data_IF_899632188978
#
_entry.id   IF_899632188978
#
_cell.length_a   1.000
_cell.length_b   1.000
_cell.length_c   1.000
_cell.angle_alpha   90.00
_cell.angle_beta   90.00
_cell.angle_gamma   90.00
#
_symmetry.space_group_name_H-M   'P 1'
#
loop_
_entity.id
_entity.type
_entity.pdbx_description
1 polymer ?
#
# COMPACT_ATOMS: atom_id res chain seq x y z
N UNK A 1 30.80 -17.40 29.51
CA UNK A 1 29.96 -18.14 30.55
C UNK A 1 28.95 -18.97 30.52
N UNK A 2 29.09 -20.07 30.87
CA UNK A 2 27.81 -20.79 31.08
C UNK A 2 26.91 -20.40 31.44
N UNK A 3 25.45 -19.98 30.31
CA UNK A 3 24.08 -20.04 31.10
C UNK A 3 23.65 -20.93 32.05
N UNK A 4 22.87 -20.55 32.83
CA UNK A 4 22.60 -21.36 33.94
C UNK A 4 21.28 -20.71 33.50
N UNK A 5 20.60 -22.53 33.03
CA UNK A 5 18.78 -22.51 32.92
C UNK A 5 18.41 -23.99 33.57
N UNK A 6 17.83 -23.48 34.95
CA UNK A 6 16.90 -24.29 35.63
C UNK A 6 15.63 -23.78 35.94
N UNK A 7 14.62 -25.24 36.06
CA UNK A 7 13.11 -24.81 35.88
C UNK A 7 12.99 -25.91 37.32
N UNK A 8 12.50 -25.30 38.47
CA UNK A 8 12.06 -25.87 40.05
C UNK A 8 10.58 -26.45 40.26
N UNK A 9 10.24 -26.95 40.41
CA UNK A 9 8.80 -27.64 41.18
C UNK A 9 8.81 -26.91 42.70
N UNK A 10 7.45 -26.57 43.65
CA UNK A 10 7.73 -26.57 44.58
C UNK A 10 6.39 -26.76 45.43
N UNK A 11 6.23 -26.72 46.43
CA UNK A 11 4.49 -26.64 47.19
C UNK A 11 4.68 -25.59 47.85
N UNK A 12 3.28 -24.16 47.95
CA UNK A 12 2.93 -23.66 48.77
C UNK A 12 2.20 -23.81 49.86
N UNK A 13 3.02 -23.93 50.86
CA UNK A 13 2.52 -24.61 52.29
C UNK A 13 1.46 -23.13 53.26
N UNK A 14 1.84 -22.11 52.48
CA UNK A 14 1.08 -20.92 52.65
C UNK A 14 -0.45 -20.38 52.27
N UNK A 15 -0.95 -21.70 51.29
CA UNK A 15 -1.78 -21.27 50.43
C UNK A 15 -2.58 -23.00 50.68
N UNK A 16 -2.28 -23.61 51.84
CA UNK A 16 -2.86 -25.20 52.11
C UNK A 16 -4.32 -24.73 52.36
N UNK A 17 -5.46 -25.83 51.49
CA UNK A 17 -6.82 -25.92 52.32
C UNK A 17 -7.19 -27.77 52.08
N UNK A 18 -7.88 -27.66 52.87
CA UNK A 18 -8.00 -29.30 52.84
C UNK A 18 -7.13 -29.80 52.55
N UNK A 19 -5.77 -30.71 53.52
CA UNK A 19 -4.70 -30.90 53.17
C UNK A 19 -3.58 -30.72 52.15
N UNK A 20 -4.85 -29.99 51.16
CA UNK A 20 -4.12 -29.75 49.22
C UNK A 20 -3.49 -28.53 49.40
N UNK A 21 -2.26 -28.31 48.54
CA UNK A 21 -1.42 -27.02 48.56
C UNK A 21 -0.89 -27.39 46.81
N UNK A 22 -0.38 -25.77 46.20
CA UNK A 22 -0.63 -25.60 45.36
C UNK A 22 0.59 -25.80 44.80
N UNK A 23 1.28 -26.61 43.40
CA UNK A 23 2.15 -26.60 42.94
C UNK A 23 2.69 -25.23 42.36
N UNK A 24 3.87 -24.79 42.43
CA UNK A 24 4.26 -23.43 41.93
C UNK A 24 5.73 -23.80 40.87
N UNK A 25 6.24 -23.20 40.34
CA UNK A 25 6.93 -23.73 39.00
C UNK A 25 8.35 -22.40 39.36
N UNK A 26 9.33 -22.64 39.56
CA UNK A 26 10.74 -21.77 39.43
C UNK A 26 11.27 -21.63 38.15
N UNK A 27 12.05 -20.55 37.45
CA UNK A 27 12.45 -20.76 36.96
C UNK A 27 13.42 -19.14 37.23
N UNK A 28 14.84 -20.23 36.46
CA UNK A 28 16.33 -19.65 36.93
C UNK A 28 16.96 -19.81 35.79
N UNK A 29 17.45 -18.18 35.39
CA UNK A 29 18.61 -17.97 34.63
C UNK A 29 19.07 -17.15 34.71
N UNK A 30 20.67 -17.47 34.98
CA UNK A 30 21.78 -16.47 35.15
C UNK A 30 21.58 -15.48 36.04
N UNK A 31 20.77 -16.04 37.86
CA UNK A 31 20.84 -15.13 38.29
C UNK A 31 19.41 -14.49 38.53
N UNK A 32 18.66 -14.39 37.45
CA UNK A 32 17.47 -14.14 37.27
C UNK A 32 16.48 -15.14 37.82
N UNK A 33 14.98 -14.81 38.63
CA UNK A 33 14.30 -15.55 39.25
C UNK A 33 12.58 -15.13 38.61
N UNK A 34 11.98 -16.36 38.26
CA UNK A 34 10.69 -16.16 37.91
C UNK A 34 10.12 -17.23 38.30
N UNK A 35 8.74 -16.79 39.23
CA UNK A 35 7.71 -18.11 39.41
C UNK A 35 6.73 -17.68 39.16
N UNK A 36 5.92 -19.05 39.07
CA UNK A 36 4.51 -18.84 38.24
C UNK A 36 3.54 -20.02 39.04
N UNK A 37 2.21 -20.19 39.17
CA UNK A 37 1.36 -21.21 39.66
C UNK A 37 1.62 -22.21 38.20
N UNK A 38 1.84 -23.66 38.94
CA UNK A 38 1.28 -24.78 37.78
C UNK A 38 0.04 -25.02 37.39
N UNK A 39 -1.21 -24.41 38.55
CA UNK A 39 -2.42 -24.80 38.14
C UNK A 39 -3.14 -26.14 38.55
N UNK A 40 -1.97 -26.58 39.20
CA UNK A 40 -2.14 -28.34 39.54
C UNK A 40 -2.08 -28.10 41.72
N UNK A 41 -2.59 -29.16 42.05
CA UNK A 41 -2.66 -28.81 43.76
C UNK A 41 -2.40 -30.50 43.69
N UNK A 42 -1.60 -30.55 44.93
CA UNK A 42 -1.56 -31.97 45.93
C UNK A 42 -1.56 -31.77 46.86
N UNK A 43 -2.12 -33.33 47.38
CA UNK A 43 -1.91 -33.80 48.75
C UNK A 43 -0.47 -32.86 49.29
N UNK A 44 -0.05 -32.72 50.93
CA UNK A 44 0.66 -31.98 51.36
C UNK A 44 2.07 -33.58 51.34
N UNK A 45 0.85 -34.80 52.14
CA UNK A 45 1.76 -35.94 52.27
C UNK A 45 2.54 -36.35 50.97
N UNK A 46 1.66 -35.90 49.97
CA UNK A 46 2.10 -36.79 48.38
C UNK A 46 3.01 -36.26 47.47
N UNK A 47 3.45 -34.91 48.68
CA UNK A 47 4.87 -34.32 47.47
C UNK A 47 6.30 -34.57 48.20
N UNK A 48 7.58 -34.76 46.94
CA UNK A 48 8.43 -34.95 47.45
C UNK A 48 9.23 -33.50 47.12
N UNK A 49 9.72 -32.84 48.33
CA UNK A 49 10.48 -32.05 48.19
C UNK A 49 12.08 -31.92 47.91
N UNK A 50 12.71 -33.10 48.05
CA UNK A 50 13.77 -33.41 47.41
C UNK A 50 13.58 -33.60 45.57
N UNK A 51 12.57 -34.52 45.34
CA UNK A 51 12.79 -35.04 44.26
C UNK A 51 11.70 -33.67 43.15
N UNK A 52 11.27 -32.98 43.93
CA UNK A 52 10.60 -31.57 43.10
C UNK A 52 9.15 -32.45 42.29
N UNK A 53 8.81 -33.14 43.18
CA UNK A 53 7.44 -34.28 41.75
C UNK A 53 6.82 -34.86 43.16
N UNK A 54 5.66 -35.37 43.25
CA UNK A 54 4.60 -36.14 43.27
C UNK A 54 5.19 -38.09 43.97
N UNK A 55 5.30 -38.33 44.83
CA UNK A 55 5.35 -39.40 45.36
C UNK A 55 4.81 -40.47 45.38
N UNK A 56 5.09 -41.72 44.53
CA UNK A 56 4.47 -43.08 44.94
C UNK A 56 4.15 -43.25 43.19
N UNK A 57 3.62 -44.53 42.90
CA UNK A 57 3.09 -44.97 41.84
C UNK A 57 1.56 -44.74 41.65
N UNK A 58 1.04 -43.72 42.07
CA UNK A 58 -0.58 -44.06 41.73
C UNK A 58 -0.72 -43.26 40.99
N UNK A 59 -2.42 -43.28 40.24
CA UNK A 59 -2.82 -42.73 39.28
C UNK A 59 -2.67 -41.41 39.21
N UNK A 60 -2.74 -40.68 40.49
CA UNK A 60 -2.76 -39.44 40.83
C UNK A 60 -1.60 -38.94 40.54
N UNK A 61 -0.37 -39.83 41.20
CA UNK A 61 1.15 -39.20 40.78
C UNK A 61 1.54 -39.35 39.57
N UNK A 62 1.29 -39.95 38.73
CA UNK A 62 1.48 -40.26 37.74
C UNK A 62 1.05 -38.67 36.88
N UNK A 63 -0.01 -38.54 36.80
CA UNK A 63 -0.88 -37.48 36.12
C UNK A 63 -0.53 -36.17 36.44
N UNK A 64 0.20 -36.17 37.40
CA UNK A 64 0.91 -34.77 38.37
C UNK A 64 2.23 -34.95 37.73
N UNK A 65 3.05 -36.00 37.35
CA UNK A 65 3.99 -35.95 37.08
C UNK A 65 4.32 -35.88 35.54
N UNK A 66 3.44 -35.87 35.32
CA UNK A 66 3.45 -36.27 33.74
C UNK A 66 2.69 -34.33 33.18
N UNK A 67 1.95 -33.89 34.01
CA UNK A 67 1.78 -32.72 33.67
C UNK A 67 2.77 -31.49 34.19
N UNK A 68 3.70 -31.95 35.26
CA UNK A 68 4.81 -30.71 34.91
C UNK A 68 5.80 -31.31 34.34
N UNK A 69 6.35 -32.64 33.54
CA UNK A 69 7.18 -33.15 32.64
C UNK A 69 6.85 -31.99 31.34
N UNK A 70 5.25 -32.02 30.98
CA UNK A 70 4.69 -31.26 29.80
C UNK A 70 4.68 -29.91 29.72
N UNK A 71 4.70 -29.13 31.61
CA UNK A 71 5.03 -27.64 31.96
C UNK A 71 6.61 -27.52 31.50
N UNK A 72 7.42 -28.35 31.96
CA UNK A 72 8.84 -28.57 31.65
C UNK A 72 9.52 -28.08 30.47
N UNK A 73 8.90 -28.93 29.40
CA UNK A 73 9.05 -29.14 28.29
C UNK A 73 8.11 -27.73 27.46
N UNK A 74 7.14 -27.10 27.55
CA UNK A 74 7.54 -25.97 27.17
C UNK A 74 8.14 -24.78 27.48
N UNK A 75 8.55 -24.62 28.87
CA UNK A 75 9.28 -23.59 29.22
C UNK A 75 10.36 -23.59 28.78
N UNK A 76 11.09 -25.30 28.44
CA UNK A 76 12.46 -25.33 27.98
C UNK A 76 12.07 -24.58 26.08
N UNK A 77 11.49 -24.89 25.65
CA UNK A 77 10.74 -24.45 24.16
C UNK A 77 10.46 -23.00 24.28
N UNK A 78 9.86 -22.79 25.48
CA UNK A 78 10.06 -21.29 25.16
C UNK A 78 11.59 -20.59 25.50
N UNK A 79 12.36 -20.83 26.12
CA UNK A 79 13.76 -20.52 26.61
C UNK A 79 14.62 -20.63 25.46
N UNK A 80 14.67 -21.81 24.50
CA UNK A 80 14.91 -21.74 23.46
C UNK A 80 14.92 -20.74 22.40
N UNK A 81 13.27 -20.90 21.86
CA UNK A 81 12.65 -19.72 21.25
C UNK A 81 13.24 -18.33 21.79
N UNK A 82 13.90 -17.99 22.66
CA UNK A 82 13.41 -16.63 22.91
C UNK A 82 15.46 -16.57 23.32
N UNK A 83 15.88 -17.41 23.41
CA UNK A 83 17.54 -17.15 23.44
C UNK A 83 18.11 -17.36 22.03
N UNK A 84 17.16 -17.86 20.69
CA UNK A 84 17.70 -17.56 19.54
C UNK A 84 17.43 -16.56 18.97
N UNK A 85 16.74 -15.67 19.29
CA UNK A 85 16.35 -14.04 19.17
C UNK A 85 16.99 -12.95 19.62
N UNK A 86 16.99 -13.34 21.17
CA UNK A 86 17.52 -12.21 21.80
C UNK A 86 19.04 -11.99 22.39
N UNK A 87 19.05 -11.09 22.37
CA UNK A 87 20.63 -10.87 22.76
C UNK A 87 20.90 -11.67 24.51
N UNK A 88 19.71 -11.32 25.17
CA UNK A 88 19.88 -11.93 26.60
C UNK A 88 18.62 -12.53 27.11
N UNK A 89 18.58 -13.29 27.94
CA UNK A 89 17.24 -14.33 28.57
C UNK A 89 17.17 -13.94 29.67
N UNK A 90 15.94 -13.22 30.05
CA UNK A 90 15.58 -13.38 31.57
C UNK A 90 14.78 -14.45 32.32
N UNK A 91 14.68 -15.04 33.30
CA UNK A 91 13.28 -16.22 33.79
C UNK A 91 12.16 -15.59 33.71
N UNK A 92 12.05 -13.70 34.11
CA UNK A 92 10.82 -13.44 33.71
C UNK A 92 10.18 -13.22 32.18
N UNK A 93 11.41 -13.01 31.20
CA UNK A 93 11.06 -13.32 29.70
C UNK A 93 10.16 -14.44 29.39
N UNK A 94 10.84 -15.91 30.15
CA UNK A 94 10.41 -16.97 29.73
C UNK A 94 9.11 -17.47 30.69
N UNK A 95 9.13 -17.02 32.08
CA UNK A 95 7.57 -16.93 32.39
C UNK A 95 6.63 -15.83 31.70
N UNK A 96 6.85 -14.94 31.43
CA UNK A 96 5.74 -14.21 30.39
C UNK A 96 5.83 -15.45 29.33
N UNK A 97 6.12 -15.52 28.48
CA UNK A 97 5.84 -16.17 27.47
C UNK A 97 5.55 -17.55 27.37
N UNK A 98 5.64 -18.50 28.61
CA UNK A 98 4.86 -19.46 29.02
C UNK A 98 3.26 -19.03 29.75
N UNK A 99 3.61 -18.38 30.17
CA UNK A 99 1.74 -17.32 30.91
C UNK A 99 1.64 -17.08 29.46
N UNK A 100 1.81 -16.99 28.75
CA UNK A 100 1.09 -15.74 27.80
C UNK A 100 1.10 -14.30 28.29
N UNK A 101 2.22 -13.92 29.19
CA UNK A 101 2.21 -12.88 29.72
C UNK A 101 3.04 -11.31 28.95
N UNK A 102 2.96 -10.76 28.63
CA UNK A 102 4.00 -9.66 27.99
C UNK A 102 3.76 -10.50 26.59
N UNK A 103 3.59 -11.45 26.03
CA UNK A 103 3.59 -11.45 24.21
C UNK A 103 2.26 -10.65 24.30
N UNK A 104 2.10 -9.63 23.80
CA UNK A 104 1.37 -9.33 23.25
C UNK A 104 1.61 -10.15 21.63
N UNK A 105 0.78 -11.20 21.68
CA UNK A 105 0.59 -12.04 20.11
C UNK A 105 0.29 -10.57 19.28
N UNK A 106 1.15 -10.27 18.38
CA UNK A 106 0.77 -9.11 17.53
C UNK A 106 -0.47 -9.66 16.63
N UNK A 107 -1.93 -9.10 17.24
CA UNK A 107 -2.79 -9.26 16.54
C UNK A 107 -2.74 -8.52 14.81
N UNK A 108 -3.63 -9.08 14.08
CA UNK A 108 -3.50 -8.93 12.49
C UNK A 108 -4.04 -6.83 12.74
N UNK A 109 -4.90 -7.20 13.34
CA UNK A 109 -5.39 -5.51 13.10
C UNK A 109 -4.64 -4.84 14.50
N UNK A 110 -4.04 -5.10 15.26
CA UNK A 110 -3.26 -4.28 16.22
C UNK A 110 -1.79 -4.02 15.47
N UNK A 111 -1.69 -4.77 14.55
CA UNK A 111 0.21 -4.35 13.66
C UNK A 111 -0.58 -3.02 12.79
N UNK A 112 -1.86 -3.47 12.05
CA UNK A 112 -2.44 -2.42 11.13
C UNK A 112 -2.46 -1.16 11.66
N UNK A 113 -3.16 -1.11 13.17
CA UNK A 113 -3.13 -0.15 13.28
C UNK A 113 -2.02 0.48 14.24
N UNK A 114 -0.78 0.28 14.49
CA UNK A 114 0.51 0.53 15.15
C UNK A 114 0.79 0.98 13.36
N UNK A 115 0.75 0.49 12.61
CA UNK A 115 1.70 0.89 11.39
C UNK A 115 0.34 2.26 10.11
N UNK A 116 -0.30 2.50 11.05
CA UNK A 116 -1.31 3.49 10.53
C UNK A 116 -1.11 4.95 11.40
N UNK A 117 -0.81 4.26 12.33
CA UNK A 117 -0.15 5.50 13.83
C UNK A 117 1.20 5.93 13.06
N UNK A 118 1.87 5.23 12.73
CA UNK A 118 3.04 5.37 12.08
C UNK A 118 3.05 6.44 11.03
N UNK A 119 1.91 5.63 10.24
CA UNK A 119 2.03 6.54 8.83
C UNK A 119 1.33 8.28 8.99
N UNK A 120 0.60 8.00 10.27
CA UNK A 120 0.14 9.35 10.51
C UNK A 120 0.64 10.44 11.39
N UNK A 121 1.59 10.14 11.74
CA UNK A 121 2.26 11.00 12.15
C UNK A 121 3.56 11.92 11.34
N UNK A 122 2.93 11.01 10.13
CA UNK A 122 3.98 11.54 8.58
C UNK A 122 3.20 12.46 7.85
N UNK A 123 1.89 12.47 7.99
CA UNK A 123 1.21 13.32 7.41
C UNK A 123 1.47 14.31 6.96
N UNK A 124 1.55 15.29 5.77
CA UNK A 124 1.87 17.00 5.91
C UNK A 124 3.72 17.01 5.64
N UNK A 125 4.20 16.06 6.16
CA UNK A 125 5.90 15.93 6.00
C UNK A 125 6.12 15.04 4.66
N UNK A 126 5.88 13.70 4.81
CA UNK A 126 6.25 12.77 3.32
C UNK A 126 4.96 12.20 2.64
N UNK A 127 3.77 12.23 3.75
CA UNK A 127 2.35 11.27 3.13
C UNK A 127 1.69 12.33 2.76
N UNK A 128 0.79 11.86 2.46
CA UNK A 128 -0.60 12.61 2.07
C UNK A 128 -2.12 12.38 2.92
N UNK A 129 -2.82 12.89 3.63
CA UNK A 129 -3.90 12.57 3.96
C UNK A 129 -4.98 12.02 3.33
N UNK A 130 -4.90 11.76 2.31
CA UNK A 130 -5.63 10.98 1.16
C UNK A 130 -6.04 9.23 1.64
N UNK A 131 -4.12 9.29 1.26
CA UNK A 131 -3.13 8.06 1.41
C UNK A 131 -3.86 7.50 2.86
N UNK A 132 -3.96 8.24 3.66
CA UNK A 132 -4.34 7.47 5.00
C UNK A 132 -5.63 7.22 5.24
N UNK A 133 -6.64 7.92 4.64
CA UNK A 133 -7.86 7.58 4.42
C UNK A 133 -8.08 6.35 3.88
N UNK A 134 -7.27 6.04 2.63
CA UNK A 134 -7.85 4.86 2.11
C UNK A 134 -6.67 3.57 2.97
N UNK A 135 -6.02 3.89 3.90
CA UNK A 135 -5.14 2.61 4.73
C UNK A 135 -6.51 2.42 5.99
N UNK A 136 -7.24 3.82 6.21
CA UNK A 136 -7.97 3.35 7.41
C UNK A 136 -9.18 2.17 6.92
N UNK A 137 -9.29 2.79 5.54
CA UNK A 137 -10.62 1.76 5.26
C UNK A 137 -10.03 0.50 4.76
N UNK A 138 -9.21 0.20 4.65
CA UNK A 138 -8.07 -0.98 4.42
C UNK A 138 -8.05 -2.21 5.45
N UNK A 139 -8.41 -1.30 6.71
CA UNK A 139 -8.02 -1.81 7.94
C UNK A 139 -9.47 -2.63 8.59
N UNK A 140 -10.16 -0.87 8.73
CA UNK A 140 -12.06 -2.13 8.26
C UNK A 140 -12.71 -2.97 7.39
N UNK A 141 -12.21 -2.80 5.95
CA UNK A 141 -12.52 -4.05 5.34
C UNK A 141 -12.10 -5.38 6.56
N UNK A 142 -11.14 -5.13 6.74
CA UNK A 142 -10.17 -6.30 6.96
C UNK A 142 -11.04 -6.70 8.36
N UNK A 143 -11.10 -5.76 9.46
CA UNK A 143 -11.81 -6.04 10.65
C UNK A 143 -13.30 -6.57 10.36
N UNK A 144 -14.15 -6.04 9.45
CA UNK A 144 -15.41 -6.48 9.01
C UNK A 144 -15.33 -7.65 8.42
N UNK A 145 -14.17 -8.53 7.21
CA UNK A 145 -13.94 -9.68 7.00
C UNK A 145 -13.45 -10.75 8.40
N UNK A 146 -12.55 -10.33 9.01
CA UNK A 146 -12.92 -11.12 10.39
C UNK A 146 -13.62 -11.25 11.13
N UNK A 147 -14.76 -10.10 11.48
CA UNK A 147 -15.83 -10.33 12.42
C UNK A 147 -16.66 -11.11 11.41
N UNK A 148 -17.42 -11.07 10.44
CA UNK A 148 -18.00 -11.80 9.42
C UNK A 148 -17.51 -13.76 9.39
N UNK A 149 -16.54 -13.77 8.39
CA UNK A 149 -15.83 -15.06 8.22
C UNK A 149 -15.50 -15.77 9.53
N UNK A 150 -14.66 -15.09 10.25
CA UNK A 150 -13.67 -16.05 11.25
C UNK A 150 -14.65 -15.40 13.18
N UNK A 151 -15.65 -15.04 13.19
CA UNK A 151 -16.60 -14.57 14.45
C UNK A 151 -16.00 -13.96 15.35
N UNK A 152 -14.43 -13.61 15.01
CA UNK A 152 -13.59 -12.85 15.77
C UNK A 152 -13.37 -11.12 15.98
N UNK A 153 -13.00 -10.67 17.19
CA UNK A 153 -12.66 -8.96 17.23
C UNK A 153 -11.45 -9.12 16.03
N UNK A 154 -10.76 -10.16 16.48
CA UNK A 154 -9.28 -10.02 15.38
C UNK A 154 -8.41 -11.64 15.72
N UNK A 155 -7.31 -11.79 14.91
CA UNK A 155 -6.50 -13.01 14.62
C UNK A 155 -5.50 -12.89 15.26
N UNK A 156 -4.75 -13.53 15.82
CA UNK A 156 -2.99 -13.95 15.84
C UNK A 156 -2.19 -13.79 14.88
N UNK A 157 -1.44 -13.01 14.39
CA UNK A 157 -0.39 -13.31 13.06
C UNK A 157 -0.01 -15.02 13.23
N UNK A 158 -0.12 -15.29 14.01
CA UNK A 158 0.67 -17.03 14.26
C UNK A 158 -0.42 -18.08 13.32
N UNK A 159 -1.56 -17.19 13.54
CA UNK A 159 -2.78 -18.23 12.54
C UNK A 159 -2.64 -17.96 11.16
N UNK A 160 -2.22 -17.43 10.80
CA UNK A 160 -2.42 -16.75 9.61
C UNK A 160 -1.94 -17.74 8.20
N UNK A 161 -2.57 -18.05 7.54
CA UNK A 161 -2.74 -19.48 6.35
C UNK A 161 -2.37 -18.88 5.28
N UNK A 162 -1.62 -19.47 4.39
CA UNK A 162 -1.79 -19.23 2.68
C UNK A 162 -2.88 -18.28 2.03
N UNK A 163 -4.50 -19.27 2.36
CA UNK A 163 -5.44 -19.33 2.08
C UNK A 163 -6.71 -17.74 2.79
N UNK A 164 -6.06 -17.56 3.74
CA UNK A 164 -6.52 -16.53 4.67
C UNK A 164 -6.79 -15.13 3.46
N UNK A 165 -5.61 -14.69 2.62
CA UNK A 165 -5.67 -13.57 1.99
C UNK A 165 -6.34 -13.99 0.86
N UNK A 166 -6.39 -15.28 0.15
CA UNK A 166 -7.56 -15.43 -1.03
C UNK A 166 -9.08 -15.37 -0.49
N UNK A 167 -9.50 -15.96 1.12
CA UNK A 167 -10.88 -15.33 1.52
C UNK A 167 -11.26 -13.98 1.51
N UNK A 168 -10.02 -13.34 1.74
CA UNK A 168 -10.06 -11.70 1.90
C UNK A 168 -10.29 -11.32 0.26
N UNK A 169 -9.52 -11.54 -0.37
CA UNK A 169 -9.89 -10.94 -1.82
C UNK A 169 -11.50 -11.45 -2.19
N UNK A 170 -11.88 -12.78 -2.12
CA UNK A 170 -13.06 -13.49 -2.51
C UNK A 170 -14.27 -12.30 -1.61
N UNK A 171 -13.97 -12.02 -0.48
CA UNK A 171 -14.66 -11.31 0.91
C UNK A 171 -14.96 -9.83 -0.24
N UNK A 172 -13.93 -9.34 -0.42
CA UNK A 172 -13.88 -7.87 -1.25
C UNK A 172 -14.39 -8.12 -2.13
N UNK A 173 -14.34 -8.73 -2.91
CA UNK A 173 -14.98 -9.24 -4.21
C UNK A 173 -16.19 -9.46 -4.09
N UNK A 174 -17.38 -10.13 -3.51
CA UNK A 174 -18.80 -10.61 -3.41
C UNK A 174 -19.42 -9.84 -2.33
N UNK A 175 -18.71 -9.90 -1.10
CA UNK A 175 -19.46 -9.54 0.07
C UNK A 175 -19.34 -7.77 0.26
N UNK A 176 -17.75 -7.24 -0.02
CA UNK A 176 -17.83 -5.96 0.14
C UNK A 176 -18.08 -4.93 -1.43
N UNK A 177 -18.29 -5.46 -2.51
CA UNK A 177 -18.69 -5.37 -3.86
C UNK A 177 -17.49 -4.49 -4.15
N UNK A 178 -16.47 -4.78 -4.18
CA UNK A 178 -15.46 -3.79 -4.66
C UNK A 178 -14.89 -4.19 -5.95
N UNK A 179 -14.58 -3.01 -6.56
CA UNK A 179 -13.69 -3.20 -7.91
C UNK A 179 -12.33 -3.92 -8.15
N UNK A 180 -11.65 -4.54 -8.68
CA UNK A 180 -10.63 -5.47 -9.00
C UNK A 180 -9.41 -4.20 -8.41
N UNK A 181 -9.34 -3.09 -8.81
CA UNK A 181 -8.38 -2.03 -8.07
C UNK A 181 -8.33 -2.15 -7.16
N UNK A 182 -9.72 -1.68 -6.17
CA UNK A 182 -9.57 -1.50 -5.24
C UNK A 182 -9.46 -2.99 -4.26
N UNK A 183 -9.88 -4.47 -4.50
CA UNK A 183 -9.52 -5.22 -3.93
C UNK A 183 -7.97 -5.57 -4.01
N UNK A 184 -7.24 -5.55 -4.93
CA UNK A 184 -5.81 -5.11 -5.25
C UNK A 184 -5.29 -4.78 -4.19
N UNK A 185 -5.61 -3.23 -4.06
CA UNK A 185 -5.28 -1.92 -2.96
C UNK A 185 -5.32 -2.45 -1.45
N UNK A 186 -6.90 -3.37 -1.33
CA UNK A 186 -6.67 -3.44 0.32
C UNK A 186 -5.62 -5.06 0.33
N UNK A 187 -5.58 -6.16 -0.32
CA UNK A 187 -4.59 -6.99 -0.45
C UNK A 187 -3.44 -7.06 -0.50
N UNK A 188 -3.09 -5.58 -0.95
CA UNK A 188 -1.44 -5.26 -1.04
C UNK A 188 -1.04 -4.89 0.43
N UNK A 189 -1.91 -3.87 0.72
CA UNK A 189 -1.84 -3.79 2.37
C UNK A 189 -1.74 -4.49 3.39
N UNK A 190 -2.41 -5.53 3.19
CA UNK A 190 -2.31 -6.74 4.51
C UNK A 190 -1.29 -7.44 3.81
N UNK A 191 -0.90 -7.91 2.76
CA UNK A 191 0.63 -8.54 2.19
C UNK A 191 1.53 -7.11 3.18
N UNK A 192 1.64 -6.10 3.11
CA UNK A 192 2.92 -5.43 3.11
C UNK A 192 2.86 -5.03 5.10
N UNK A 193 1.69 -5.36 5.41
CA UNK A 193 1.62 -5.34 7.23
C UNK A 193 2.26 -6.74 7.82
N UNK A 194 1.72 -7.72 7.30
CA UNK A 194 2.13 -9.22 7.17
C UNK A 194 4.05 -9.50 6.94
N UNK A 195 3.99 -8.54 5.76
CA UNK A 195 5.45 -8.76 5.68
C UNK A 195 6.46 -8.14 6.61
N UNK A 196 5.98 -6.72 7.07
CA UNK A 196 6.95 -5.83 8.01
C UNK A 196 6.84 -6.94 9.38
N UNK A 197 5.58 -7.70 9.71
CA UNK A 197 5.48 -8.54 10.96
C UNK A 197 6.64 -9.45 10.47
N UNK A 198 6.68 -10.19 10.08
CA UNK A 198 7.77 -11.03 9.55
C UNK A 198 8.92 -10.41 9.55
N UNK A 199 9.73 -9.50 8.81
CA UNK A 199 10.88 -8.87 9.02
C UNK A 199 11.14 -8.42 9.99
N UNK A 200 10.18 -7.66 11.04
CA UNK A 200 10.54 -7.58 12.39
C UNK A 200 10.15 -8.39 13.16
N UNK A 201 10.66 -9.95 13.19
CA UNK A 201 10.59 -11.13 14.04
C UNK A 201 9.22 -11.83 14.30
N UNK A 202 8.51 -11.00 14.18
CA UNK A 202 6.85 -11.25 15.10
C UNK A 202 6.21 -12.13 14.72
N UNK A 203 6.85 -12.85 13.22
CA UNK A 203 5.97 -14.37 12.62
C UNK A 203 7.11 -15.18 12.16
N UNK A 204 7.30 -16.29 12.11
CA UNK A 204 8.43 -17.22 11.89
C UNK A 204 8.14 -17.46 10.36
N UNK A 205 7.46 -17.34 9.76
CA UNK A 205 7.14 -17.12 8.36
C UNK A 205 5.89 -15.70 8.08
N UNK A 206 6.05 -15.91 6.48
CA UNK A 206 5.38 -14.86 5.54
C UNK A 206 4.45 -15.65 5.00
N UNK A 207 3.49 -16.31 5.15
CA UNK A 207 2.30 -16.82 4.85
C UNK A 207 1.32 -16.34 3.43
N UNK A 208 1.92 -15.06 2.90
CA UNK A 208 1.30 -14.46 2.08
C UNK A 208 2.56 -14.28 1.09
N UNK A 209 3.92 -15.18 0.95
CA UNK A 209 5.14 -14.63 0.06
C UNK A 209 4.71 -14.96 -1.43
N UNK A 210 4.39 -15.90 -1.39
CA UNK A 210 3.75 -16.47 -3.02
C UNK A 210 2.54 -15.86 -3.07
N UNK A 211 1.91 -15.11 -2.69
CA UNK A 211 0.46 -14.52 -3.21
C UNK A 211 0.70 -13.48 -3.80
N UNK A 212 0.12 -13.60 -5.04
CA UNK A 212 0.04 -12.84 -6.37
C UNK A 212 -1.39 -12.64 -6.76
N UNK A 213 -1.67 -11.10 -7.17
CA UNK A 213 -3.45 -10.75 -7.00
C UNK A 213 -3.48 -10.66 -8.52
N UNK A 214 -4.61 -10.92 -9.01
CA UNK A 214 -4.38 -10.49 -10.82
C UNK A 214 -4.70 -8.97 -10.65
N UNK A 215 -4.11 -8.32 -11.43
CA UNK A 215 -4.49 -7.21 -11.86
C UNK A 215 -5.25 -7.19 -13.34
N UNK A 216 -6.70 -7.57 -13.36
CA UNK A 216 -7.12 -6.99 -14.68
C UNK A 216 -7.22 -5.27 -14.70
N UNK A 217 -6.06 -4.96 -15.39
CA UNK A 217 -6.01 -3.26 -15.54
C UNK A 217 -6.62 -3.58 -16.59
N UNK A 218 -8.41 -2.67 -16.28
CA UNK A 218 -8.94 -2.32 -17.25
C UNK A 218 -8.21 -1.29 -18.56
N UNK A 219 -7.90 -1.48 -19.41
CA UNK A 219 -7.24 -0.21 -20.56
C UNK A 219 -8.12 1.08 -19.93
N UNK A 220 -7.51 2.57 -19.84
CA UNK A 220 -7.79 3.72 -19.34
C UNK A 220 -8.34 3.63 -20.79
N UNK A 221 -9.71 4.19 -21.15
CA UNK A 221 -10.00 4.82 -22.65
C UNK A 221 -9.42 6.73 -22.41
N UNK A 222 -9.37 7.11 -23.39
CA UNK A 222 -9.16 8.48 -24.03
C UNK A 222 -9.54 9.12 -25.07
N UNK A 223 -9.98 10.10 -25.47
CA UNK A 223 -10.08 10.58 -26.44
C UNK A 223 -8.94 10.53 -27.61
N UNK A 224 -9.66 10.45 -28.96
CA UNK A 224 -8.78 10.24 -30.42
C UNK A 224 -8.89 11.76 -30.71
N UNK A 225 -7.84 11.91 -31.15
CA UNK A 225 -7.39 13.09 -31.97
C UNK A 225 -8.66 14.06 -32.28
N UNK A 226 -9.45 12.89 -33.06
CA UNK A 226 -11.07 13.38 -33.74
C UNK A 226 -11.79 14.19 -33.17
N UNK A 227 -12.26 13.05 -31.79
CA UNK A 227 -12.94 13.17 -30.90
C UNK A 227 -12.51 14.17 -30.44
N UNK A 228 -11.41 14.70 -30.25
CA UNK A 228 -10.83 16.01 -29.55
C UNK A 228 -11.44 17.47 -29.99
N UNK A 229 -11.34 17.36 -31.53
CA UNK A 229 -11.75 18.57 -32.39
C UNK A 229 -13.20 18.56 -31.90
N UNK A 230 -14.13 17.11 -31.97
CA UNK A 230 -15.63 17.28 -31.65
C UNK A 230 -15.89 17.88 -30.51
N UNK A 231 -14.93 17.86 -29.63
CA UNK A 231 -14.99 18.39 -28.40
C UNK A 231 -14.74 19.99 -28.14
N UNK A 232 -13.40 19.83 -28.70
CA UNK A 232 -13.25 21.89 -29.50
C UNK A 232 -14.56 22.82 -30.14
N UNK A 233 -15.02 22.26 -30.99
CA UNK A 233 -15.59 22.30 -31.44
C UNK A 233 -17.06 22.64 -31.23
N UNK A 234 -17.46 21.55 -30.31
CA UNK A 234 -19.09 21.43 -29.52
C UNK A 234 -19.16 22.57 -29.06
N UNK A 235 -20.01 23.72 -29.66
CA UNK A 235 -20.80 24.73 -29.05
C UNK A 235 -21.65 24.40 -27.86
N UNK A 236 -21.27 24.98 -26.96
CA UNK A 236 -22.75 24.38 -25.43
C UNK A 236 -23.74 25.46 -24.89
N UNK A 237 -24.68 25.68 -25.03
CA UNK A 237 -25.72 26.79 -24.21
C UNK A 237 -25.21 26.78 -22.77
N UNK A 238 -24.87 25.86 -22.23
CA UNK A 238 -24.84 25.95 -20.71
C UNK A 238 -23.35 26.23 -20.69
N UNK A 239 -23.06 27.79 -20.11
CA UNK A 239 -21.94 28.35 -19.56
C UNK A 239 -20.56 27.57 -18.89
N UNK A 240 -21.65 26.70 -18.09
CA UNK A 240 -20.48 25.75 -17.11
C UNK A 240 -20.11 24.39 -18.39
N UNK A 241 -20.48 23.94 -18.87
CA UNK A 241 -19.88 22.98 -19.81
C UNK A 241 -19.24 23.30 -20.94
N UNK A 242 -19.31 24.67 -21.44
CA UNK A 242 -18.27 25.32 -21.94
C UNK A 242 -16.78 25.39 -21.03
N UNK A 243 -17.20 26.38 -19.88
CA UNK A 243 -16.05 26.38 -19.24
C UNK A 243 -15.01 25.35 -19.36
N UNK A 244 -16.02 23.81 -19.05
CA UNK A 244 -15.33 22.58 -18.41
C UNK A 244 -14.89 22.22 -19.83
N UNK A 245 -15.45 22.29 -21.12
CA UNK A 245 -14.23 21.92 -22.58
C UNK A 245 -13.21 22.54 -22.39
N UNK A 246 -12.96 23.94 -22.29
CA UNK A 246 -11.92 24.67 -21.89
C UNK A 246 -10.94 24.21 -21.23
N UNK A 247 -11.09 23.67 -19.86
CA UNK A 247 -10.51 23.07 -19.20
C UNK A 247 -10.11 21.83 -19.24
N UNK A 248 -11.03 21.02 -19.69
CA UNK A 248 -10.71 19.24 -20.28
C UNK A 248 -9.85 19.56 -21.87
N UNK A 249 -10.12 20.48 -23.03
CA UNK A 249 -8.57 20.90 -23.80
C UNK A 249 -7.42 21.52 -23.44
N UNK A 250 -7.69 22.05 -22.56
CA UNK A 250 -6.29 22.68 -21.52
C UNK A 250 -5.63 21.91 -21.02
N UNK A 251 -6.40 21.26 -20.46
CA UNK A 251 -5.77 19.41 -19.87
C UNK A 251 -4.71 18.30 -20.55
N UNK A 252 -5.99 18.71 -21.66
CA UNK A 252 -5.28 18.00 -23.29
C UNK A 252 -4.18 18.18 -24.04
N UNK A 253 -3.87 19.38 -23.83
CA UNK A 253 -2.96 19.99 -24.51
C UNK A 253 -1.59 20.50 -23.53
N UNK A 254 -1.82 20.03 -22.70
CA UNK A 254 -0.49 20.81 -21.24
C UNK A 254 -0.24 19.61 -20.14
N UNK A 255 -1.44 18.10 -20.51
CA UNK A 255 -1.23 17.22 -19.35
C UNK A 255 -0.82 17.23 -17.98
N UNK A 256 -1.63 18.60 -18.10
CA UNK A 256 -1.82 18.95 -16.68
C UNK A 256 -2.71 18.24 -15.83
N UNK A 257 -2.52 17.80 -14.85
CA UNK A 257 -3.52 16.79 -13.62
C UNK A 257 -4.36 17.72 -12.72
N UNK A 258 -5.94 17.71 -12.96
CA UNK A 258 -6.62 18.88 -12.46
C UNK A 258 -6.43 19.54 -11.07
N UNK A 259 -4.98 19.11 -10.02
CA UNK A 259 -4.47 19.52 -8.88
C UNK A 259 -3.55 20.62 -9.08
N UNK A 260 -2.47 20.09 -10.39
CA UNK A 260 -2.06 21.16 -11.40
C UNK A 260 -2.23 22.58 -11.72
N UNK A 261 -3.71 21.91 -12.61
CA UNK A 261 -4.49 23.21 -13.02
C UNK A 261 -4.77 24.27 -12.14
N UNK A 262 -5.73 23.02 -10.69
CA UNK A 262 -5.88 23.96 -9.53
C UNK A 262 -5.23 25.35 -8.96
N UNK A 263 -4.07 24.95 -8.95
CA UNK A 263 -3.22 25.46 -8.37
C UNK A 263 -2.12 26.35 -9.40
N UNK A 264 -2.23 26.47 -10.58
CA UNK A 264 -1.50 27.05 -11.67
C UNK A 264 -1.48 28.76 -11.42
N UNK A 265 -0.39 28.70 -11.35
CA UNK A 265 -0.67 30.71 -11.48
C UNK A 265 -0.06 31.55 -12.60
N UNK A 266 -0.49 32.71 -12.56
CA UNK A 266 0.29 33.33 -13.46
C UNK A 266 1.99 33.45 -13.09
N UNK A 267 2.59 33.30 -12.62
CA UNK A 267 3.61 33.49 -11.83
C UNK A 267 4.66 32.11 -12.10
N UNK A 268 4.06 30.59 -12.50
CA UNK A 268 4.14 29.81 -13.25
C UNK A 268 4.43 29.39 -14.69
N UNK A 269 4.19 30.50 -15.54
CA UNK A 269 4.04 31.27 -16.69
C UNK A 269 4.94 31.81 -17.14
N UNK A 270 5.93 31.53 -17.57
CA UNK A 270 7.30 32.41 -17.55
C UNK A 270 7.88 32.31 -19.26
N UNK A 271 8.65 33.13 -19.74
CA UNK A 271 9.08 33.26 -21.19
C UNK A 271 10.37 32.84 -21.56
N UNK A 272 10.40 31.86 -22.99
CA UNK A 272 11.93 31.30 -23.12
C UNK A 272 11.43 31.63 -24.28
N UNK A 273 13.01 32.63 -24.89
CA UNK A 273 12.93 32.11 -26.24
C UNK A 273 11.85 33.07 -27.15
N UNK A 274 11.00 33.90 -26.67
CA UNK A 274 9.85 34.33 -26.95
C UNK A 274 8.62 33.03 -27.37
N UNK A 275 8.58 32.40 -26.44
CA UNK A 275 7.84 31.31 -26.28
C UNK A 275 6.96 31.31 -24.73
N UNK A 276 5.94 31.00 -24.25
CA UNK A 276 5.53 30.45 -23.28
C UNK A 276 5.84 29.34 -22.89
N UNK A 277 5.88 29.20 -21.81
CA UNK A 277 6.40 27.70 -20.69
C UNK A 277 5.03 27.94 -19.31
N UNK A 278 5.06 26.36 -18.82
CA UNK A 278 4.71 26.35 -17.31
C UNK A 278 5.98 25.44 -16.98
N UNK A 279 6.08 26.23 -16.13
CA UNK A 279 7.22 25.94 -15.10
C UNK A 279 6.95 25.78 -13.52
N UNK A 280 6.57 24.22 -13.45
CA UNK A 280 6.10 24.36 -11.80
C UNK A 280 6.60 22.80 -11.52
N UNK A 281 6.14 22.70 -10.14
CA UNK A 281 6.34 20.96 -9.70
C UNK A 281 4.39 20.49 -9.30
N UNK A 282 4.55 19.39 -9.70
CA UNK A 282 3.61 18.22 -10.04
C UNK A 282 3.30 18.11 -8.17
N UNK A 283 1.80 18.51 -7.97
CA UNK A 283 1.43 18.66 -6.16
C UNK A 283 1.58 16.94 -5.65
N UNK A 284 1.31 16.09 -6.35
CA UNK A 284 1.75 14.98 -5.83
C UNK A 284 3.16 14.20 -5.19
N UNK A 285 4.15 14.70 -6.34
CA UNK A 285 5.63 14.19 -6.25
C UNK A 285 6.22 15.15 -5.87
N UNK A 286 6.32 15.97 -6.10
CA UNK A 286 6.89 17.53 -5.79
C UNK A 286 8.43 16.98 -6.97
N UNK A 287 7.47 16.75 -8.09
CA UNK A 287 9.13 16.91 -9.25
C UNK A 287 8.97 18.22 -9.79
N UNK A 288 9.77 18.63 -10.67
CA UNK A 288 9.58 20.05 -11.41
C UNK A 288 9.07 19.33 -13.09
N UNK A 289 8.42 19.81 -13.27
CA UNK A 289 7.50 19.34 -14.57
C UNK A 289 7.99 21.17 -15.94
N UNK A 290 8.06 20.84 -17.22
CA UNK A 290 7.79 22.35 -17.62
C UNK A 290 7.04 21.75 -18.97
N UNK A 291 6.41 22.72 -19.16
CA UNK A 291 5.51 22.48 -20.66
C UNK A 291 4.98 23.64 -21.23
N UNK A 292 5.72 23.88 -22.95
CA UNK A 292 5.40 24.49 -23.77
C UNK A 292 4.17 24.66 -24.15
N UNK A 293 3.89 26.23 -23.97
CA UNK A 293 2.43 26.22 -24.42
C UNK A 293 1.99 26.61 -25.50
N UNK A 294 1.03 25.59 -25.76
CA UNK A 294 0.61 25.86 -27.92
C UNK A 294 -0.58 26.69 -27.74
N UNK A 295 -0.32 27.30 -29.07
CA UNK A 295 -1.42 28.30 -29.20
C UNK A 295 -3.26 27.92 -28.61
N UNK A 296 -3.22 26.34 -28.32
CA UNK A 296 -4.82 26.59 -27.88
C UNK A 296 -4.73 26.74 -26.35
N UNK A 297 -3.92 25.99 -25.89
CA UNK A 297 -3.45 26.58 -24.58
C UNK A 297 -3.65 28.21 -24.10
N UNK A 298 -2.83 28.86 -25.33
CA UNK A 298 -2.95 30.28 -24.99
C UNK A 298 -3.85 31.19 -25.35
N UNK A 299 -4.54 30.61 -26.12
CA UNK A 299 -6.15 30.83 -26.48
C UNK A 299 -6.91 30.68 -25.13
N UNK A 300 -6.65 29.65 -24.52
CA UNK A 300 -7.93 29.56 -23.28
C UNK A 300 -7.28 30.62 -22.23
N UNK A 301 -6.01 30.53 -21.72
CA UNK A 301 -6.18 31.21 -21.03
C UNK A 301 -5.92 32.52 -21.33
N UNK A 302 -5.81 33.46 -22.59
CA UNK A 302 -6.68 34.72 -22.36
C UNK A 302 -8.06 34.89 -22.59
N UNK A 303 -8.85 33.92 -22.97
CA UNK A 303 -9.73 33.98 -22.96
C UNK A 303 -10.81 34.01 -21.35
N UNK A 304 -9.74 33.28 -20.54
CA UNK A 304 -10.23 33.63 -18.90
C UNK A 304 -9.31 34.53 -18.27
N UNK A 305 -8.32 35.73 -18.89
CA UNK A 305 -7.68 36.65 -18.02
C UNK A 305 -8.18 37.35 -17.05
N UNK A 306 -9.35 38.25 -17.73
CA UNK A 306 -10.20 38.68 -16.84
C UNK A 306 -10.84 38.16 -15.43
N UNK A 307 -10.75 37.00 -15.20
CA UNK A 307 -11.31 36.30 -14.32
C UNK A 307 -10.63 35.70 -13.24
N UNK A 308 -9.12 35.68 -13.63
CA UNK A 308 -8.35 35.91 -12.60
C UNK A 308 -8.25 36.32 -11.39
N UNK A 309 -8.34 35.54 -10.43
CA UNK A 309 -8.45 35.97 -9.06
C UNK A 309 -6.98 35.49 -8.34
N UNK A 310 -5.87 36.07 -7.43
CA UNK A 310 -4.94 35.78 -6.38
C UNK A 310 -3.98 35.10 -7.47
N UNK A 311 -3.71 35.63 -8.81
CA UNK A 311 -2.82 35.48 -9.56
C UNK A 311 -3.30 33.50 -9.71
N UNK A 312 -4.01 32.95 -9.67
CA UNK A 312 -4.42 31.71 -10.26
C UNK A 312 -5.12 32.69 -11.56
N UNK A 313 -4.77 31.17 -12.84
CA UNK A 313 -5.31 31.42 -13.95
C UNK A 313 -6.52 30.84 -13.93
N UNK A 314 -6.56 29.88 -13.27
CA UNK A 314 -7.98 29.42 -13.21
C UNK A 314 -8.74 29.17 -11.84
N UNK A 315 -9.60 30.54 -11.21
CA UNK A 315 -9.64 30.68 -10.26
C UNK A 315 -11.12 29.36 -9.68
N UNK A 316 -11.38 29.04 -8.60
CA UNK A 316 -12.78 28.79 -7.88
C UNK A 316 -13.04 27.36 -8.24
N UNK A 317 -11.57 26.69 -9.20
CA UNK A 317 -12.00 25.14 -9.27
C UNK A 317 -12.27 23.91 -8.21
N UNK A 318 -13.53 23.29 -8.31
CA UNK A 318 -13.31 22.25 -7.65
C UNK A 318 -13.97 20.78 -8.04
N UNK A 319 -12.87 19.89 -7.98
CA UNK A 319 -13.42 18.33 -8.29
C UNK A 319 -14.40 17.93 -8.40
N UNK A 320 -15.28 18.19 -8.00
CA UNK A 320 -17.04 17.59 -7.46
C UNK A 320 -17.38 18.34 -8.46
N UNK A 321 -17.52 19.29 -8.59
CA UNK A 321 -18.41 20.43 -9.50
C UNK A 321 -17.71 20.14 -11.19
N UNK A 322 -16.53 19.11 -11.40
CA UNK A 322 -16.83 19.27 -12.55
C UNK A 322 -16.54 17.54 -13.09
N UNK A 323 -16.45 17.04 -12.23
CA UNK A 323 -17.13 15.17 -13.19
C UNK A 323 -18.36 14.75 -12.89
N UNK A 324 -19.45 15.46 -13.22
CA UNK A 324 -20.45 15.07 -13.42
C UNK A 324 -20.82 15.68 -14.28
N UNK A 325 -20.50 17.20 -14.83
CA UNK A 325 -20.91 17.44 -15.63
C UNK A 325 -19.63 17.57 -17.04
N UNK A 326 -18.62 17.02 -16.83
CA UNK A 326 -17.49 16.26 -17.98
C UNK A 326 -18.39 14.98 -18.26
N UNK A 327 -18.86 14.26 -17.73
CA UNK A 327 -19.66 13.13 -18.43
C UNK A 327 -20.88 13.35 -19.50
N UNK A 328 -21.31 14.51 -18.85
CA UNK A 328 -22.58 15.19 -19.88
C UNK A 328 -22.13 15.84 -20.94
N UNK A 329 -21.25 16.72 -20.48
CA UNK A 329 -20.36 17.23 -22.11
C UNK A 329 -19.59 16.14 -23.01
N UNK A 330 -19.21 15.48 -22.38
CA UNK A 330 -18.65 14.54 -23.32
C UNK A 330 -19.74 13.41 -24.44
N UNK A 331 -20.92 12.90 -23.52
CA UNK A 331 -22.62 12.54 -23.54
C UNK A 331 -23.00 13.61 -24.44
N UNK A 332 -22.97 14.99 -24.54
CA UNK A 332 -23.37 15.72 -25.58
C UNK A 332 -22.52 16.36 -26.60
N UNK A 333 -21.17 16.14 -26.50
CA UNK A 333 -20.60 15.64 -27.86
C UNK A 333 -20.89 14.37 -28.87
N UNK A 334 -21.93 13.53 -28.22
CA UNK A 334 -22.01 11.97 -28.89
C UNK A 334 -21.02 11.12 -28.67
N UNK A 335 -20.05 10.88 -27.64
CA UNK A 335 -19.13 10.20 -27.33
C UNK A 335 -19.13 9.42 -26.18
N UNK A 336 -19.51 8.12 -26.50
CA UNK A 336 -19.88 7.25 -25.57
C UNK A 336 -18.60 6.36 -24.80
N UNK A 337 -17.50 6.96 -24.53
CA UNK A 337 -16.40 6.66 -24.08
C UNK A 337 -16.80 6.88 -22.25
N UNK A 338 -16.48 6.05 -21.83
CA UNK A 338 -16.23 6.90 -19.94
C UNK A 338 -15.11 7.72 -19.86
N UNK A 339 -14.88 8.92 -19.83
CA UNK A 339 -14.09 9.80 -20.01
C UNK A 339 -13.81 10.77 -18.63
N UNK A 340 -13.01 10.47 -17.79
CA UNK A 340 -12.14 11.09 -16.24
C UNK A 340 -11.56 12.18 -16.98
N UNK A 341 -11.33 13.45 -16.31
CA UNK A 341 -10.31 14.34 -16.30
C UNK A 341 -8.94 13.51 -16.28
N UNK A 342 -8.39 13.15 -15.77
CA UNK A 342 -7.42 12.48 -16.37
C UNK A 342 -7.08 11.17 -16.96
N UNK A 343 -7.77 11.25 -18.04
CA UNK A 343 -7.43 10.97 -19.41
C UNK A 343 -6.99 11.54 -20.52
N UNK A 344 -7.11 12.63 -19.90
CA UNK A 344 -6.90 14.12 -20.99
C UNK A 344 -5.06 14.07 -20.76
N UNK A 345 -4.74 13.58 -19.79
CA UNK A 345 -2.86 13.25 -19.74
C UNK A 345 -2.73 11.86 -19.97
N UNK A 346 -3.62 10.62 -20.04
CA UNK A 346 -3.57 9.40 -20.79
C UNK A 346 -3.62 10.57 -22.60
N UNK A 347 -4.41 10.70 -22.66
CA UNK A 347 -4.81 10.94 -24.70
C UNK A 347 -3.44 12.24 -24.92
N UNK A 348 -2.90 13.04 -23.96
CA UNK A 348 -1.76 13.55 -24.39
C UNK A 348 -0.46 12.79 -24.46
N UNK A 349 -0.24 11.39 -23.75
CA UNK A 349 1.17 10.80 -23.65
C UNK A 349 1.05 10.02 -24.82
N UNK A 350 -0.30 9.44 -24.97
CA UNK A 350 -0.65 8.43 -26.18
C UNK A 350 -0.86 9.71 -28.18
N UNK A 351 -1.03 10.33 -27.84
CA UNK A 351 -1.18 11.21 -28.66
C UNK A 351 0.37 11.94 -29.56
N UNK A 352 0.79 12.45 -28.58
CA UNK A 352 2.19 13.13 -28.57
C UNK A 352 3.44 11.93 -28.74
N UNK A 353 3.61 10.74 -28.01
CA UNK A 353 4.01 9.68 -28.51
C UNK A 353 3.75 8.90 -30.08
N UNK A 354 2.40 8.80 -30.52
CA UNK A 354 2.21 8.63 -31.91
C UNK A 354 2.56 9.63 -33.12
N UNK A 355 2.67 10.91 -32.66
CA UNK A 355 3.59 11.75 -33.56
C UNK A 355 4.74 11.80 -33.13
N UNK A 356 5.45 11.19 -32.50
CA UNK A 356 6.75 10.68 -32.75
C UNK A 356 7.66 11.67 -31.52
N UNK A 357 6.90 12.13 -30.58
CA UNK A 357 7.42 13.03 -29.28
C UNK A 357 8.59 12.14 -28.70
N UNK A 358 10.09 12.04 -28.70
CA UNK A 358 10.55 10.91 -28.01
C UNK A 358 10.01 10.92 -26.82
N UNK A 359 10.20 9.56 -25.79
CA UNK A 359 9.34 9.03 -24.78
C UNK A 359 9.82 9.64 -23.71
N UNK A 360 11.17 10.26 -23.64
CA UNK A 360 12.06 11.30 -22.81
C UNK A 360 11.01 12.38 -22.36
N UNK A 361 10.84 12.93 -23.52
CA UNK A 361 10.40 14.54 -23.37
C UNK A 361 8.56 14.33 -23.04
N UNK A 362 8.40 13.20 -22.86
CA UNK A 362 6.96 12.99 -22.98
C UNK A 362 6.87 13.01 -21.08
N UNK A 363 8.09 11.67 -20.87
CA UNK A 363 8.03 11.42 -19.64
C UNK A 363 7.97 12.96 -18.36
N UNK A 364 9.03 14.00 -19.01
CA UNK A 364 9.48 15.14 -18.82
C UNK A 364 8.22 15.73 -18.57
N UNK A 365 7.41 15.93 -19.55
CA UNK A 365 6.14 17.03 -19.64
C UNK A 365 5.20 16.20 -18.33
N UNK A 366 5.18 14.60 -18.58
CA UNK A 366 4.05 14.49 -17.78
C UNK A 366 4.87 14.51 -15.65
N UNK A 367 6.66 14.51 -16.09
CA UNK A 367 6.68 14.73 -14.24
C UNK A 367 6.68 13.11 -13.66
N UNK A 368 7.05 12.28 -14.20
CA UNK A 368 7.20 11.45 -14.40
C UNK A 368 8.74 11.23 -13.74
N UNK A 369 8.48 10.02 -12.52
CA UNK A 369 10.49 9.83 -11.86
C UNK A 369 10.58 8.71 -12.86
N UNK A 370 9.98 7.69 -13.45
CA UNK A 370 10.61 6.51 -13.76
C UNK A 370 9.79 6.64 -14.74
N UNK A 371 10.56 6.68 -16.29
CA UNK A 371 10.27 6.10 -17.17
C UNK A 371 9.31 5.10 -17.99
N UNK A 372 9.14 4.13 -16.97
CA UNK A 372 8.07 2.65 -17.47
C UNK A 372 6.92 3.49 -16.77
N UNK A 373 6.58 4.40 -16.79
CA UNK A 373 5.26 4.95 -15.87
C UNK A 373 4.91 5.40 -17.47
N UNK A 374 5.67 5.84 -18.44
CA UNK A 374 5.58 6.68 -19.42
C UNK A 374 5.15 5.70 -20.45
N UNK A 375 5.85 4.01 -20.74
CA UNK A 375 5.98 3.06 -21.84
C UNK A 375 4.40 2.20 -21.40
N UNK A 376 3.73 2.76 -20.58
CA UNK A 376 2.37 2.22 -20.21
C UNK A 376 1.62 3.05 -21.61
N UNK A 377 1.99 3.90 -22.27
CA UNK A 377 1.27 4.78 -23.42
C UNK A 377 1.91 4.57 -24.94
N UNK A 378 3.06 3.54 -24.84
CA UNK A 378 3.67 3.28 -25.64
C UNK A 378 3.82 2.16 -26.32
N UNK A 379 2.18 2.04 -27.16
CA UNK A 379 2.09 0.96 -28.01
C UNK A 379 2.61 0.68 -29.05
N UNK A 380 4.17 0.62 -29.27
CA UNK A 380 4.44 0.47 -30.74
C UNK A 380 3.47 -0.51 -31.93
N UNK A 381 3.38 0.25 -32.56
CA UNK A 381 2.57 -0.43 -33.86
C UNK A 381 3.74 -0.63 -34.75
N UNK A 382 3.26 -1.86 -35.57
CA UNK A 382 4.48 -1.92 -37.25
C UNK A 382 3.85 -0.66 -37.71
N UNK A 383 3.23 0.23 -38.07
CA UNK A 383 3.25 1.37 -38.60
C UNK A 383 4.18 2.18 -38.19
N UNK A 384 4.20 2.42 -36.93
CA UNK A 384 4.99 3.18 -35.91
C UNK A 384 6.42 2.80 -36.72
N UNK A 385 6.95 1.72 -36.59
CA UNK A 385 8.22 1.03 -36.75
C UNK A 385 8.64 1.08 -38.23
N UNK A 386 7.79 1.26 -38.70
CA UNK A 386 7.38 1.33 -40.88
C UNK A 386 8.31 2.61 -40.99
N UNK A 387 7.74 4.05 -40.29
CA UNK A 387 7.72 5.24 -40.00
C UNK A 387 8.77 5.57 -39.40
N UNK A 388 9.40 4.93 -38.57
CA UNK A 388 10.56 5.60 -37.46
C UNK A 388 11.67 4.73 -38.70
N UNK A 389 11.70 3.90 -38.92
CA UNK A 389 12.68 2.93 -39.94
C UNK A 389 13.16 4.16 -41.31
N UNK A 390 12.17 4.04 -41.95
CA UNK A 390 11.87 5.03 -43.21
C UNK A 390 12.49 6.30 -42.79
N UNK A 391 12.17 7.02 -42.10
CA UNK A 391 12.94 8.39 -41.74
C UNK A 391 14.35 8.09 -41.68
N UNK A 392 14.78 7.42 -40.79
CA UNK A 392 16.20 6.99 -40.23
C UNK A 392 16.65 6.16 -41.95
N UNK A 393 16.30 5.57 -42.41
CA UNK A 393 16.66 4.99 -43.96
C UNK A 393 17.19 6.72 -44.80
N UNK A 394 16.47 7.07 -45.14
CA UNK A 394 15.87 8.70 -45.97
C UNK A 394 17.52 9.57 -45.20
N UNK A 395 17.62 9.91 -44.05
CA UNK A 395 18.88 10.05 -43.12
C UNK A 395 19.74 9.61 -43.49
N UNK A 396 20.10 8.25 -43.52
CA UNK A 396 21.43 7.78 -43.90
C UNK A 396 21.65 7.64 -45.31
N UNK A 397 20.49 7.56 -46.46
CA UNK A 397 20.39 7.70 -48.24
C UNK A 397 21.56 9.11 -48.11
N UNK A 398 20.56 10.27 -47.20
CA UNK A 398 21.03 11.81 -47.19
C UNK A 398 22.62 11.41 -46.54
N UNK A 399 23.12 10.77 -45.84
CA UNK A 399 24.74 11.18 -45.17
C UNK A 399 25.70 10.16 -45.74
N UNK A 400 24.79 9.32 -47.01
CA UNK A 400 25.81 8.58 -47.56
C UNK A 400 25.59 8.17 -49.42
N UNK A 401 25.21 9.09 -49.28
CA UNK A 401 24.44 9.78 -51.09
C UNK A 401 25.78 9.51 -52.12
N UNK A 402 26.96 10.17 -51.16
CA UNK A 402 28.46 9.72 -52.27
C UNK A 402 28.79 8.61 -52.09
N UNK A 403 28.90 7.67 -51.38
CA UNK A 403 29.74 6.37 -51.14
C UNK A 403 29.51 5.29 -51.94
N UNK A 404 29.42 4.46 -52.72
CA UNK A 404 29.71 3.73 -53.33
C UNK A 404 30.21 2.29 -52.27
N UNK A 405 30.04 1.36 -52.39
CA UNK A 405 30.42 -0.17 -51.64
C UNK A 405 31.77 -0.92 -52.62
N UNK A 406 32.51 -0.49 -52.38
CA UNK A 406 33.90 -1.19 -52.73
C UNK A 406 33.33 -2.71 -53.29
N UNK A 407 33.22 -2.99 -54.25
CA UNK A 407 32.61 -4.95 -54.99
C UNK A 407 34.65 -5.27 -55.19
#
# INVERSE_FOLDING_TARGET
>A
MRSTFKVLFYVNGSKEKNDFVPIMGRVTINGSVAQFSCKLTIAKTMWDAKGNRAKGKSKESRDINLALDNIKAQIIKHYQRISDREAFVTAEMVRNAYQGIGTEYETLLGAFDKDNESFKKRIGIERAASSYKVRVRSRNHLAAFIKKCYKRSDISMLELTPDFIKEYEIYLSTDAGLHNGSVWSHCMWLKTIVSKAHYNGLTPRNPFAQYRVNQNIKERQYLTEDEIKVVMTHEFADKKLAYIRDLFVFASFTALSFVDIKELTTDDIVEINGEKWILSKRHKTKVNFQVKLLDIPLQIIKRYERFQEDKLVFPNLNYWNICKPLKKMIKECGISKDISFHCTRHGFATLALSKGVPIESVSRVLGHTNITTTQKYAKITTEKIDKDLTMFGNSLNQSFSEISIAM
#
